data_IF_822520277039
#
_entry.id   IF_822520277039
#
_cell.length_a   1.000
_cell.length_b   1.000
_cell.length_c   1.000
_cell.angle_alpha   90.00
_cell.angle_beta   90.00
_cell.angle_gamma   90.00
#
_symmetry.space_group_name_H-M   'P 1'
#
loop_
_entity.id
_entity.type
_entity.pdbx_description
1 polymer ?
#
# COMPACT_ATOMS: atom_id res chain seq x y z
N UNK A 1 -10.02 16.04 -5.10
CA UNK A 1 -11.64 16.19 -5.34
C UNK A 1 -12.08 15.03 -5.24
N UNK A 2 -11.77 13.83 -6.15
CA UNK A 2 -12.51 12.79 -5.91
C UNK A 2 -12.96 11.97 -4.67
N UNK A 3 -11.75 12.13 -3.95
CA UNK A 3 -12.20 11.88 -2.72
C UNK A 3 -13.37 12.44 -1.68
N UNK A 4 -13.04 13.47 -1.91
CA UNK A 4 -14.00 14.54 -0.99
C UNK A 4 -15.64 14.14 -1.23
N UNK A 5 -15.72 13.83 -2.58
CA UNK A 5 -17.42 13.16 -2.81
C UNK A 5 -17.56 11.68 -2.38
N UNK A 6 -16.61 10.91 -2.23
CA UNK A 6 -16.78 9.95 -2.01
C UNK A 6 -17.30 9.85 -0.37
N UNK A 7 -16.65 10.57 0.30
CA UNK A 7 -16.60 10.87 1.86
C UNK A 7 -18.20 11.33 2.23
N UNK A 8 -18.77 11.92 1.49
CA UNK A 8 -20.02 12.46 1.85
C UNK A 8 -20.89 11.71 1.41
N UNK A 9 -20.62 10.28 0.61
CA UNK A 9 -20.94 9.50 0.25
C UNK A 9 -21.75 8.43 1.03
N UNK A 10 -20.31 8.14 1.84
CA UNK A 10 -20.40 7.58 2.96
C UNK A 10 -20.84 8.22 4.71
N UNK A 11 -20.86 9.82 4.09
CA UNK A 11 -21.72 10.25 5.37
C UNK A 11 -23.47 10.02 5.34
N UNK A 12 -23.88 10.16 4.09
CA UNK A 12 -25.42 10.04 3.75
C UNK A 12 -25.78 8.57 4.40
N UNK A 13 -24.78 7.62 4.06
CA UNK A 13 -25.10 6.16 4.38
C UNK A 13 -25.10 6.33 6.08
N UNK A 14 -24.20 6.93 6.64
CA UNK A 14 -24.30 7.07 8.27
C UNK A 14 -24.64 7.94 9.05
N UNK A 15 -25.40 8.92 8.39
CA UNK A 15 -26.16 10.17 8.88
C UNK A 15 -25.16 10.66 9.72
N UNK A 16 -23.93 10.77 9.37
CA UNK A 16 -23.07 11.74 10.00
C UNK A 16 -22.77 12.97 9.36
N UNK A 17 -22.91 14.08 9.72
CA UNK A 17 -22.76 15.28 9.01
C UNK A 17 -21.20 15.88 9.23
N UNK A 18 -20.97 15.60 7.77
CA UNK A 18 -18.83 16.53 7.82
C UNK A 18 -19.13 17.56 7.32
N UNK A 19 -18.12 18.48 7.90
CA UNK A 19 -17.83 19.51 7.08
C UNK A 19 -16.72 19.82 6.56
N UNK A 20 -16.93 19.20 4.99
CA UNK A 20 -16.04 18.76 3.74
C UNK A 20 -15.09 20.18 4.28
N UNK A 21 -14.85 21.33 4.29
CA UNK A 21 -13.77 22.57 4.92
C UNK A 21 -13.09 21.81 5.79
N UNK A 22 -12.90 20.87 6.95
CA UNK A 22 -12.12 20.39 8.19
C UNK A 22 -11.52 19.11 6.97
N UNK A 23 -12.00 18.42 6.71
CA UNK A 23 -11.70 17.41 5.50
C UNK A 23 -10.10 18.16 4.68
N UNK A 24 -10.55 19.16 3.92
CA UNK A 24 -9.66 19.87 3.08
C UNK A 24 -8.45 19.85 3.94
N UNK A 25 -9.18 20.62 5.50
CA UNK A 25 -7.65 21.28 6.09
C UNK A 25 -6.91 20.17 6.27
N UNK A 26 -7.50 19.56 7.14
CA UNK A 26 -6.95 17.96 7.47
C UNK A 26 -5.77 17.37 6.19
N UNK A 27 -6.22 17.57 5.01
CA UNK A 27 -5.49 16.99 3.57
C UNK A 27 -4.13 18.55 3.64
N UNK A 28 -4.01 19.40 3.44
CA UNK A 28 -3.43 20.20 3.66
C UNK A 28 -2.44 20.37 4.78
N UNK A 29 -2.42 19.82 6.17
CA UNK A 29 -1.64 19.90 6.98
C UNK A 29 -1.02 18.85 6.87
N UNK A 30 -1.55 17.31 6.92
CA UNK A 30 -1.02 16.33 6.34
C UNK A 30 0.67 16.15 4.88
N UNK A 31 0.13 16.84 3.96
CA UNK A 31 0.81 16.93 3.03
C UNK A 31 1.97 18.16 3.44
N UNK A 32 1.35 19.59 4.37
CA UNK A 32 2.75 20.42 4.69
C UNK A 32 3.62 19.27 5.55
N UNK A 33 3.26 18.65 6.74
CA UNK A 33 3.72 17.82 7.98
C UNK A 33 5.06 16.90 6.88
N UNK A 34 3.73 16.43 5.63
CA UNK A 34 4.87 15.52 4.73
C UNK A 34 6.06 15.54 3.90
N UNK A 35 6.20 17.01 3.62
CA UNK A 35 6.43 17.32 3.07
C UNK A 35 8.17 18.04 3.90
N UNK A 36 7.79 17.84 5.06
CA UNK A 36 9.09 18.57 5.98
C UNK A 36 9.83 17.33 5.95
N UNK A 37 9.48 15.60 5.74
CA UNK A 37 9.75 14.71 5.95
C UNK A 37 9.86 14.28 4.74
N UNK A 38 10.40 14.73 3.74
CA UNK A 38 10.63 14.36 1.64
C UNK A 38 9.60 13.72 1.70
N UNK A 39 8.42 13.15 2.03
CA UNK A 39 7.15 12.38 1.59
C UNK A 39 6.67 12.94 0.22
N UNK A 40 6.18 11.72 -0.35
CA UNK A 40 5.13 11.94 -1.42
C UNK A 40 4.32 12.48 -0.99
N UNK A 41 3.12 13.29 -1.45
CA UNK A 41 1.96 13.65 -1.57
C UNK A 41 1.23 12.43 -1.24
N UNK A 42 0.47 12.89 -0.12
CA UNK A 42 -0.79 11.83 0.64
C UNK A 42 -1.98 12.50 -0.31
N UNK A 43 -2.44 12.07 -1.03
CA UNK A 43 -3.88 11.19 -1.47
C UNK A 43 -4.39 10.61 -0.42
N UNK A 44 -5.62 10.39 -0.07
CA UNK A 44 -6.42 9.88 0.63
C UNK A 44 -6.64 8.59 0.34
N UNK A 45 -6.76 7.40 1.03
CA UNK A 45 -6.86 5.96 0.94
C UNK A 45 -8.07 5.36 0.84
N UNK A 46 -9.16 5.49 -0.44
CA UNK A 46 -10.04 5.37 -0.66
C UNK A 46 -10.43 3.63 -0.50
N UNK A 47 -9.14 2.92 -1.00
CA UNK A 47 -9.48 1.28 -1.03
C UNK A 47 -8.96 1.34 0.58
N UNK A 48 -8.34 1.75 1.73
CA UNK A 48 -8.24 1.08 2.95
C UNK A 48 -9.53 1.52 3.99
N UNK A 49 -9.72 2.85 3.46
CA UNK A 49 -11.28 2.90 4.02
C UNK A 49 -12.69 2.08 4.02
N UNK A 50 -12.52 1.97 2.63
CA UNK A 50 -13.88 1.01 2.25
C UNK A 50 -13.49 -0.68 2.41
N UNK A 51 -12.14 -0.70 2.71
CA UNK A 51 -12.18 -2.44 3.05
C UNK A 51 -12.35 -2.01 4.67
N UNK A 52 -11.87 -1.08 6.04
CA UNK A 52 -12.02 -0.75 7.16
C UNK A 52 -13.66 -0.83 7.35
N UNK A 53 -14.33 -0.22 6.77
CA UNK A 53 -15.60 0.09 6.32
C UNK A 53 -16.55 -1.14 6.58
N UNK A 54 -15.98 -2.61 5.69
CA UNK A 54 -16.27 -3.60 5.61
C UNK A 54 -16.11 -4.63 6.13
N UNK A 55 -15.62 -4.13 7.47
CA UNK A 55 -14.83 -5.39 8.46
C UNK A 55 -15.69 -4.62 9.55
N UNK A 56 -15.95 -3.21 9.72
CA UNK A 56 -16.96 -2.68 10.83
C UNK A 56 -15.89 -2.08 11.82
N UNK A 57 -14.42 -1.91 11.86
CA UNK A 57 -13.26 -1.12 12.38
C UNK A 57 -13.89 -0.03 12.34
N UNK A 58 -14.38 0.56 13.48
CA UNK A 58 -14.89 1.78 14.17
C UNK A 58 -14.13 2.89 14.62
N UNK A 59 -12.55 2.25 15.00
CA UNK A 59 -11.62 3.14 15.65
C UNK A 59 -10.04 3.58 15.28
N UNK A 60 -9.56 4.64 15.42
CA UNK A 60 -8.27 5.09 14.82
C UNK A 60 -7.06 4.20 14.83
N UNK A 61 -7.35 3.24 15.55
CA UNK A 61 -6.24 1.72 16.49
C UNK A 61 -5.76 1.22 15.54
N UNK A 62 -6.92 0.71 14.22
CA UNK A 62 -6.53 0.06 12.92
C UNK A 62 -5.89 0.64 12.09
N UNK A 63 -6.03 2.48 11.98
CA UNK A 63 -4.64 3.08 11.46
C UNK A 63 -3.69 2.92 11.81
N UNK A 64 -3.48 3.11 12.88
CA UNK A 64 -2.30 3.19 13.99
C UNK A 64 -1.93 1.46 13.72
N UNK A 65 -2.29 0.62 14.28
CA UNK A 65 -1.48 -0.45 13.71
C UNK A 65 -0.96 -0.61 12.00
N UNK A 66 -1.91 -0.33 11.39
CA UNK A 66 -1.42 -0.34 9.71
C UNK A 66 -0.17 0.64 9.30
N UNK A 67 0.09 1.25 10.04
CA UNK A 67 1.44 2.20 10.03
C UNK A 67 2.49 1.93 11.19
N UNK A 68 1.99 1.50 11.75
CA UNK A 68 3.28 0.44 12.56
C UNK A 68 3.86 -0.76 11.66
N UNK A 69 2.94 -1.31 11.42
CA UNK A 69 3.57 -2.32 10.43
C UNK A 69 4.22 -2.49 9.17
N UNK A 70 3.43 -1.12 8.64
CA UNK A 70 4.59 -0.62 7.13
C UNK A 70 5.69 -0.25 7.57
N UNK A 71 6.03 0.35 8.94
CA UNK A 71 7.08 0.75 9.55
C UNK A 71 8.23 -0.34 9.90
N UNK A 72 7.49 -1.77 10.55
CA UNK A 72 7.88 -2.51 10.56
C UNK A 72 8.69 -3.31 9.41
N UNK A 73 7.49 -3.10 8.84
CA UNK A 73 8.04 -4.63 7.34
C UNK A 73 9.07 -3.51 6.79
N UNK A 74 9.19 -1.75 6.78
CA UNK A 74 10.23 -1.76 5.66
C UNK A 74 11.20 -1.75 6.46
N UNK A 75 11.73 -1.46 7.89
CA UNK A 75 12.79 -2.20 8.52
C UNK A 75 13.44 -3.45 8.20
N UNK A 76 12.56 -4.14 8.27
CA UNK A 76 12.79 -5.79 7.91
C UNK A 76 12.87 -6.34 6.67
N UNK A 77 11.73 -5.75 5.77
CA UNK A 77 12.07 -5.79 4.39
C UNK A 77 13.05 -4.71 3.69
N UNK A 78 13.89 -4.16 4.18
CA UNK A 78 14.61 -3.00 3.11
C UNK A 78 16.30 -3.84 2.72
N UNK A 79 16.40 -4.77 3.41
CA UNK A 79 17.86 -5.74 2.57
C UNK A 79 17.02 -6.46 1.76
N UNK A 80 16.11 -6.53 1.22
CA UNK A 80 14.84 -7.58 -0.15
C UNK A 80 14.71 -6.70 -0.57
N UNK A 81 13.92 -5.63 -0.73
CA UNK A 81 14.27 -4.69 -1.61
C UNK A 81 15.48 -4.46 -2.69
N UNK A 82 16.49 -4.08 -2.26
CA UNK A 82 17.56 -4.18 -2.72
C UNK A 82 18.23 -5.16 -4.04
N UNK A 83 17.55 -6.52 -4.29
CA UNK A 83 17.28 -7.65 -4.85
C UNK A 83 15.88 -6.95 -6.28
N UNK A 84 15.30 -6.78 -5.92
CA UNK A 84 13.94 -7.08 -6.19
C UNK A 84 13.99 -6.19 -7.59
N UNK A 85 13.90 -6.72 -8.42
CA UNK A 85 13.87 -6.18 -10.00
C UNK A 85 12.97 -5.60 -10.16
N UNK A 86 12.64 -3.82 -10.95
CA UNK A 86 11.37 -3.24 -11.43
C UNK A 86 10.29 -4.48 -11.91
N UNK A 87 10.90 -4.89 -12.97
CA UNK A 87 9.75 -5.71 -13.34
C UNK A 87 8.32 -6.29 -12.39
N UNK A 88 9.08 -6.97 -10.75
CA UNK A 88 8.16 -7.61 -9.77
C UNK A 88 7.26 -6.10 -9.18
N UNK A 89 7.82 -4.70 -9.47
CA UNK A 89 6.77 -3.80 -8.39
C UNK A 89 5.84 -3.27 -9.55
N UNK A 90 5.93 -3.32 -11.04
CA UNK A 90 5.36 -3.49 -12.57
C UNK A 90 4.31 -3.79 -12.14
N UNK A 91 4.32 -5.78 -11.90
CA UNK A 91 3.42 -6.49 -12.10
C UNK A 91 2.44 -6.12 -10.85
N UNK A 92 2.83 -5.66 -9.65
CA UNK A 92 2.02 -5.96 -8.06
C UNK A 92 0.78 -3.99 -8.93
N UNK A 93 1.62 -3.20 -9.24
CA UNK A 93 0.80 -1.92 -10.00
C UNK A 93 -0.15 -2.32 -10.56
N UNK A 94 -0.17 -3.26 -11.87
CA UNK A 94 -0.51 -3.45 -12.93
C UNK A 94 -1.92 -4.60 -12.36
N UNK A 95 -1.66 -5.35 -11.05
CA UNK A 95 -2.47 -5.65 -10.55
C UNK A 95 -3.90 -5.23 -9.63
N UNK A 96 -2.64 -4.37 -8.55
CA UNK A 96 -3.74 -3.17 -8.00
C UNK A 96 -5.13 -2.49 -8.89
N UNK A 97 -4.39 -2.13 -10.21
CA UNK A 97 -5.28 -1.12 -10.62
C UNK A 97 -6.65 -2.14 -11.66
N UNK A 98 -6.16 -3.48 -11.46
CA UNK A 98 -7.58 -4.60 -12.13
C UNK A 98 -8.36 -4.65 -11.25
N UNK A 99 -9.23 -3.76 -11.06
CA UNK A 99 -10.37 -4.09 -10.18
C UNK A 99 -10.96 -4.60 -10.18
N UNK A 100 -11.11 -5.86 -9.45
CA UNK A 100 -11.78 -7.04 -9.93
C UNK A 100 -11.99 -8.38 -8.65
N UNK A 101 -10.85 -8.71 -7.92
CA UNK A 101 -10.78 -9.44 -6.84
C UNK A 101 -9.72 -9.50 -6.13
N UNK A 102 -10.38 -9.55 -4.77
CA UNK A 102 -9.79 -10.32 -3.23
C UNK A 102 -9.04 -11.68 -3.39
N UNK A 103 -9.44 -12.52 -4.29
CA UNK A 103 -8.72 -13.57 -4.25
C UNK A 103 -7.77 -13.67 -5.33
N UNK A 104 -7.58 -12.87 -6.61
CA UNK A 104 -6.51 -12.32 -7.51
C UNK A 104 -5.43 -11.88 -6.66
N UNK A 105 -5.47 -10.96 -5.73
CA UNK A 105 -4.23 -10.69 -4.93
C UNK A 105 -3.57 -11.82 -4.28
N UNK A 106 -4.22 -12.65 -3.65
CA UNK A 106 -3.49 -14.06 -2.95
C UNK A 106 -3.09 -14.78 -3.92
N UNK A 107 -3.55 -14.97 -5.17
CA UNK A 107 -2.52 -15.64 -6.33
C UNK A 107 -1.44 -15.10 -6.89
N UNK A 108 -1.55 -13.95 -6.95
CA UNK A 108 -0.18 -12.89 -7.60
C UNK A 108 0.54 -12.34 -6.20
N UNK A 109 0.31 -12.71 -4.79
CA UNK A 109 1.05 -13.11 -4.06
C UNK A 109 1.89 -13.94 -3.89
N UNK A 110 1.35 -14.93 -4.17
CA UNK A 110 2.36 -16.47 -4.26
C UNK A 110 2.89 -16.46 -5.18
N UNK A 111 2.66 -16.00 -6.37
CA UNK A 111 3.39 -16.11 -8.03
C UNK A 111 4.65 -15.02 -7.98
N UNK A 112 4.31 -14.35 -6.86
CA UNK A 112 5.61 -12.75 -6.61
C UNK A 112 6.55 -14.02 -5.79
N UNK A 113 5.79 -14.46 -4.81
CA UNK A 113 6.77 -15.06 -3.68
C UNK A 113 7.34 -16.18 -4.32
N UNK A 114 6.92 -17.20 -5.27
CA UNK A 114 7.97 -17.89 -5.86
C UNK A 114 8.72 -17.37 -7.04
N UNK A 115 8.37 -16.22 -7.28
CA UNK A 115 9.19 -15.58 -8.35
C UNK A 115 10.75 -15.34 -8.08
N UNK A 116 10.51 -14.69 -6.65
CA UNK A 116 11.48 -14.12 -5.60
C UNK A 116 12.46 -15.26 -5.59
N UNK A 117 11.41 -15.77 -4.81
CA UNK A 117 12.91 -17.51 -4.55
C UNK A 117 13.44 -17.98 -5.44
N UNK A 118 12.82 -17.96 -7.15
CA UNK A 118 13.34 -18.45 -7.95
C UNK A 118 14.27 -17.66 -8.74
N UNK A 119 14.03 -15.95 -8.67
CA UNK A 119 15.07 -15.06 -8.60
C UNK A 119 16.53 -15.46 -8.21
N UNK A 120 16.59 -15.51 -6.84
CA UNK A 120 17.42 -15.71 -6.01
C UNK A 120 18.38 -16.95 -5.92
N UNK A 121 17.10 -17.84 -5.95
CA UNK A 121 18.09 -19.30 -7.04
C UNK A 121 18.92 -19.29 -8.07
N UNK A 122 18.16 -18.60 -9.31
CA UNK A 122 19.05 -18.51 -10.49
C UNK A 122 20.28 -17.28 -10.33
N UNK A 123 20.36 -16.38 -9.24
CA UNK A 123 21.01 -15.61 -8.89
C UNK A 123 22.11 -16.03 -8.10
N UNK A 124 22.12 -17.06 -6.89
CA UNK A 124 22.62 -18.12 -6.25
C UNK A 124 23.69 -19.06 -7.44
N UNK A 125 22.70 -19.77 -8.60
CA UNK A 125 23.65 -20.59 -9.36
C UNK A 125 24.68 -19.55 -10.34
N UNK A 126 24.66 -18.65 -10.74
CA UNK A 126 25.08 -17.62 -11.35
C UNK A 126 26.63 -17.38 -10.77
N UNK A 127 26.37 -16.94 -9.41
CA UNK A 127 27.97 -16.32 -8.92
C UNK A 127 28.60 -17.68 -8.57
N UNK A 128 27.67 -18.79 -8.42
CA UNK A 128 28.54 -19.93 -7.48
C UNK A 128 29.28 -19.96 -9.16
N UNK A 129 28.49 -20.60 -10.63
CA UNK A 129 29.42 -20.29 -11.39
C UNK A 129 30.45 -19.76 -12.03
N UNK A 130 30.57 -18.06 -11.57
CA UNK A 130 31.41 -17.45 -11.86
C UNK A 130 32.66 -17.38 -10.50
N UNK A 131 32.30 -18.01 -9.71
CA UNK A 131 33.55 -18.17 -8.74
C UNK A 131 33.93 -19.10 -8.96
N UNK A 132 33.68 -20.14 -10.02
CA UNK A 132 34.90 -21.50 -10.04
C UNK A 132 35.31 -21.50 -11.46
N UNK A 133 35.18 -21.01 -12.14
CA UNK A 133 36.08 -20.54 -13.19
C UNK A 133 37.44 -19.71 -12.92
#
# INVERSE_FOLDING_TARGET
MIELNNIQSFAMFKNYNIVGNNEMIAFGMMNIVGSLTSCYLITGPFSRSAVNFNVGCKTIVSNIVMAIAVMFTLLFLTPLFYYTPLVVLSSIIMVAMRVGGKQIRFLVCMSAYLGAVFSKYIYYCGNYVHLKM
#
